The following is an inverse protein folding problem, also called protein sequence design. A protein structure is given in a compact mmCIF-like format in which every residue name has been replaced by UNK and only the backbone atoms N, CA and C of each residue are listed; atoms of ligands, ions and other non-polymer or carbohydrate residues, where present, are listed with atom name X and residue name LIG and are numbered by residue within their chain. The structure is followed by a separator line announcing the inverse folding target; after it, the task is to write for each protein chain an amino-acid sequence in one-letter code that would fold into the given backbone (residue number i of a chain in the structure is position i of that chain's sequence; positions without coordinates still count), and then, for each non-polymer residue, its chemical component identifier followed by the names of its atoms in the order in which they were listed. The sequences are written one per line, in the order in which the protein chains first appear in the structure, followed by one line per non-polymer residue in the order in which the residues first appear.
data_IF_471449741360
#
_entry.id   IF_471449741360
#
_cell.length_a   1.000
_cell.length_b   1.000
_cell.length_c   1.000
_cell.angle_alpha   90.00
_cell.angle_beta   90.00
_cell.angle_gamma   90.00
#
_symmetry.space_group_name_H-M   'P 1'
#
loop_
_entity.id
_entity.type
_entity.pdbx_description
1 polymer ?
#
# COMPACT_ATOMS: atom_id res chain seq x y z
N UNK A 1 13.60 3.74 -13.74
CA UNK A 1 13.22 4.39 -12.82
C UNK A 1 12.78 3.72 -11.44
N UNK A 2 12.96 4.10 -10.61
CA UNK A 2 12.57 2.84 -9.51
C UNK A 2 11.06 2.87 -9.40
N UNK A 3 11.05 1.63 -8.55
CA UNK A 3 9.34 1.56 -7.44
C UNK A 3 9.17 2.54 -6.91
N UNK A 4 7.47 2.92 -7.06
CA UNK A 4 6.85 3.28 -5.85
C UNK A 4 5.42 3.00 -5.32
N UNK A 5 5.01 2.32 -4.64
CA UNK A 5 3.32 2.19 -4.62
C UNK A 5 2.75 3.50 -4.68
N UNK A 6 3.06 4.61 -4.25
CA UNK A 6 2.66 6.43 -4.56
C UNK A 6 3.02 6.42 -5.98
N UNK A 7 3.48 6.59 -7.21
CA UNK A 7 4.03 6.57 -8.36
C UNK A 7 3.80 8.49 -8.55
N UNK A 8 4.84 8.94 -8.74
CA UNK A 8 4.14 10.57 -9.55
C UNK A 8 4.48 10.40 -10.78
N UNK A 9 4.82 9.01 -11.56
CA UNK A 9 4.63 9.21 -12.85
C UNK A 9 4.38 7.60 -13.64
N UNK A 10 3.31 7.37 -14.60
CA UNK A 10 2.76 6.51 -15.41
C UNK A 10 3.55 6.34 -16.86
N UNK A 11 3.30 4.68 -17.30
CA UNK A 11 3.47 4.08 -18.80
C UNK A 11 1.96 4.17 -19.17
N UNK A 12 2.04 5.21 -20.29
CA UNK A 12 0.84 5.07 -20.93
C UNK A 12 1.17 4.87 -22.59
N UNK A 13 -0.08 3.73 -23.20
CA UNK A 13 0.36 3.71 -24.65
C UNK A 13 -0.50 4.71 -25.47
N UNK A 14 0.28 5.69 -26.49
CA UNK A 14 -0.60 6.95 -26.66
C UNK A 14 -1.49 5.78 -28.46
N UNK A 15 -2.17 6.37 -29.05
CA UNK A 15 -2.85 5.88 -30.10
C UNK A 15 -1.83 5.38 -31.48
N UNK A 16 -0.42 5.74 -31.14
CA UNK A 16 0.06 5.28 -32.23
C UNK A 16 1.66 3.91 -31.65
N UNK A 17 0.97 3.59 -30.66
CA UNK A 17 1.33 2.59 -29.75
C UNK A 17 2.69 2.69 -29.22
N UNK A 18 3.15 3.97 -28.86
CA UNK A 18 4.36 5.05 -28.19
C UNK A 18 4.10 4.65 -26.67
N UNK A 19 5.35 4.14 -26.06
CA UNK A 19 5.36 4.24 -24.72
C UNK A 19 5.75 5.62 -24.37
N UNK A 20 4.26 6.63 -23.58
CA UNK A 20 4.34 7.80 -22.97
C UNK A 20 4.56 7.92 -21.45
N UNK A 21 5.72 8.20 -20.92
CA UNK A 21 5.30 8.52 -19.89
C UNK A 21 4.60 9.79 -19.01
N UNK A 22 3.93 9.54 -18.35
CA UNK A 22 3.24 10.93 -18.12
C UNK A 22 3.14 11.07 -16.76
N UNK A 23 3.39 12.20 -15.88
CA UNK A 23 3.10 12.65 -14.77
C UNK A 23 1.68 12.86 -13.97
N UNK A 24 1.75 11.88 -12.89
CA UNK A 24 0.30 12.09 -12.24
C UNK A 24 0.09 13.34 -11.19
N UNK A 25 1.19 13.67 -10.78
CA UNK A 25 1.52 14.72 -10.25
C UNK A 25 2.24 16.10 -10.44
N UNK A 26 2.20 16.84 -9.93
CA UNK A 26 3.57 17.99 -9.85
C UNK A 26 5.08 17.08 -9.55
N UNK A 27 5.58 17.56 -9.84
CA UNK A 27 7.24 16.86 -10.44
C UNK A 27 8.23 18.35 -10.69
N UNK A 28 8.51 18.86 -9.32
CA UNK A 28 9.98 19.34 -9.48
C UNK A 28 10.93 19.15 -9.57
N UNK A 29 11.85 20.03 -9.98
CA UNK A 29 13.15 19.79 -9.71
C UNK A 29 14.22 19.07 -9.13
N UNK A 30 14.81 18.14 -9.32
CA UNK A 30 15.59 17.45 -8.15
C UNK A 30 14.44 16.11 -7.86
N UNK A 31 13.24 16.29 -7.84
CA UNK A 31 12.18 15.11 -7.78
C UNK A 31 12.68 13.88 -8.34
N UNK A 32 12.82 12.75 -7.67
CA UNK A 32 12.91 11.37 -8.25
C UNK A 32 11.77 10.94 -9.15
N UNK A 33 11.60 10.28 -10.05
CA UNK A 33 10.81 10.05 -10.89
C UNK A 33 10.59 8.57 -10.51
N UNK A 34 9.37 8.28 -10.08
CA UNK A 34 9.07 6.58 -9.92
C UNK A 34 7.97 6.25 -10.15
N UNK A 35 7.63 4.98 -10.92
CA UNK A 35 6.56 4.18 -11.19
C UNK A 35 6.25 2.71 -10.44
N UNK A 36 5.06 2.58 -10.30
CA UNK A 36 4.54 1.20 -10.21
C UNK A 36 4.95 0.26 -10.98
N UNK A 37 5.25 -0.93 -10.46
CA UNK A 37 5.81 -2.28 -10.76
C UNK A 37 5.15 -3.20 -10.38
N UNK A 38 3.99 -2.63 -10.01
CA UNK A 38 2.59 -3.44 -9.61
C UNK A 38 1.91 -3.43 -10.62
N UNK A 39 1.01 -4.40 -10.87
CA UNK A 39 -0.48 -3.93 -11.42
C UNK A 39 -1.15 -2.81 -11.00
N UNK A 40 -2.18 -2.23 -11.20
CA UNK A 40 -3.49 -1.50 -10.69
C UNK A 40 -4.21 -2.34 -9.57
N UNK A 41 -4.59 -3.49 -10.09
CA UNK A 41 -5.00 -4.26 -9.45
C UNK A 41 -4.10 -4.43 -7.92
N UNK A 42 -3.13 -4.91 -7.99
CA UNK A 42 -2.22 -5.33 -7.14
C UNK A 42 -1.99 -4.22 -6.38
N UNK A 43 -2.00 -2.88 -7.41
CA UNK A 43 -2.04 -1.77 -5.98
C UNK A 43 -2.86 -1.43 -5.10
N UNK A 44 -4.04 -2.10 -5.34
CA UNK A 44 -5.70 -1.66 -4.10
C UNK A 44 -4.82 -2.66 -2.88
N UNK A 45 -4.50 -3.73 -3.02
CA UNK A 45 -4.11 -4.17 -2.07
C UNK A 45 -3.22 -3.94 -0.63
N UNK A 46 -3.48 -4.80 0.02
CA UNK A 46 -2.86 -4.24 1.37
C UNK A 46 -1.06 -4.34 1.54
N UNK A 47 -0.30 -3.54 2.20
CA UNK A 47 0.78 -3.54 2.35
C UNK A 47 1.99 -4.58 1.74
N UNK A 48 1.44 -5.51 3.03
CA UNK A 48 2.02 -6.80 3.51
C UNK A 48 1.64 -7.25 2.10
N UNK A 49 0.99 -7.42 1.23
CA UNK A 49 0.96 -8.27 0.15
C UNK A 49 1.88 -7.44 -1.19
N UNK A 50 1.65 -6.24 -0.99
CA UNK A 50 2.70 -5.31 -2.35
C UNK A 50 4.02 -5.92 -1.76
N UNK A 51 4.51 -5.67 -0.38
CA UNK A 51 5.88 -5.60 -0.19
C UNK A 51 6.48 -7.30 -0.53
N UNK A 52 5.56 -8.35 0.19
CA UNK A 52 5.90 -9.59 -0.40
C UNK A 52 5.94 -9.98 -2.09
N UNK A 53 5.07 -9.42 -2.86
CA UNK A 53 5.34 -9.69 -4.42
C UNK A 53 6.75 -8.46 -4.83
N UNK A 54 6.36 -7.69 -4.77
CA UNK A 54 7.87 -6.75 -4.67
C UNK A 54 9.33 -7.98 -4.42
N UNK A 55 9.23 -8.23 -3.16
CA UNK A 55 10.24 -9.02 -2.50
C UNK A 55 10.14 -10.13 -3.42
N UNK A 56 9.43 -10.91 -3.81
CA UNK A 56 9.22 -12.42 -4.39
C UNK A 56 9.56 -12.30 -5.81
N UNK A 57 9.22 -10.85 -6.75
CA UNK A 57 9.33 -10.92 -8.05
C UNK A 57 10.36 -9.87 -8.51
N UNK A 58 10.77 -8.77 -7.51
CA UNK A 58 12.28 -8.05 -7.89
C UNK A 58 13.26 -8.03 -6.91
N UNK A 59 13.64 -8.93 -5.64
CA UNK A 59 14.12 -9.34 -4.62
C UNK A 59 14.15 -7.86 -4.04
N UNK A 60 13.38 -6.79 -3.53
CA UNK A 60 13.55 -5.65 -2.20
C UNK A 60 12.03 -5.53 -2.45
N UNK A 61 12.31 -5.10 -0.45
CA UNK A 61 11.00 -4.46 -0.01
C UNK A 61 10.95 -3.07 0.10
N UNK A 62 9.89 -3.29 -0.58
CA UNK A 62 9.24 -1.86 -1.14
C UNK A 62 9.36 -0.50 0.69
N UNK A 63 9.69 0.91 0.22
CA UNK A 63 9.94 1.87 1.69
C UNK A 63 9.66 2.60 1.30
N UNK A 64 8.63 2.99 -0.16
CA UNK A 64 8.21 4.42 -0.21
C UNK A 64 7.32 4.85 0.94
N UNK A 65 6.98 5.68 1.07
CA UNK A 65 6.19 6.66 1.37
C UNK A 65 4.31 6.34 2.07
N UNK A 66 4.26 5.65 0.69
CA UNK A 66 2.96 4.75 1.19
C UNK A 66 2.86 3.55 2.22
N UNK A 67 3.99 3.02 1.84
CA UNK A 67 4.90 1.76 2.82
C UNK A 67 4.79 1.84 3.84
N UNK A 68 5.91 3.14 4.48
CA UNK A 68 6.24 3.23 5.38
C UNK A 68 5.15 4.30 6.36
N UNK A 69 4.26 4.63 6.15
CA UNK A 69 2.89 5.20 6.70
C UNK A 69 2.63 4.04 7.92
N UNK A 70 2.13 4.98 9.18
CA UNK A 70 1.72 4.52 10.35
C UNK A 70 0.58 3.30 9.90
N UNK A 71 -0.22 3.51 9.20
CA UNK A 71 -1.53 3.06 8.91
C UNK A 71 -1.68 2.42 7.19
N UNK A 72 -2.21 1.30 6.97
CA UNK A 72 -2.20 0.73 5.99
C UNK A 72 -4.27 1.60 5.49
N UNK A 73 -3.90 1.95 4.48
CA UNK A 73 -5.30 2.54 3.88
C UNK A 73 -6.33 1.30 3.61
N UNK A 74 -5.72 0.01 3.31
CA UNK A 74 -6.40 -0.78 2.41
C UNK A 74 -6.95 -1.74 3.36
N UNK A 75 -6.72 -1.16 5.08
CA UNK A 75 -6.80 -2.28 5.68
C UNK A 75 -7.77 -1.39 6.85
N UNK A 76 -8.59 -0.70 6.66
CA UNK A 76 -9.30 0.17 7.49
C UNK A 76 -11.10 -0.53 8.06
N UNK A 77 -11.55 -0.68 8.82
CA UNK A 77 -12.51 -1.62 8.81
C UNK A 77 -13.66 -1.12 9.72
N UNK A 78 -14.83 -0.88 9.78
CA UNK A 78 -15.95 -0.70 10.90
C UNK A 78 -15.59 -0.74 12.07
N UNK A 79 -15.94 0.14 13.14
CA UNK A 79 -15.67 -0.56 14.33
C UNK A 79 -17.04 -1.69 14.84
N UNK A 80 -16.42 -2.89 15.42
CA UNK A 80 -17.52 -3.57 15.70
C UNK A 80 -18.58 -3.29 17.21
N UNK A 81 -17.65 -2.70 17.72
CA UNK A 81 -18.23 -2.03 19.43
C UNK A 81 -19.33 -0.72 18.80
N UNK A 82 -19.00 0.29 18.00
CA UNK A 82 -19.91 1.62 17.84
C UNK A 82 -20.41 1.60 16.43
N UNK A 83 -19.50 0.90 15.59
CA UNK A 83 -20.07 1.30 14.01
C UNK A 83 -19.91 2.52 13.36
N UNK A 84 -19.60 3.74 13.88
CA UNK A 84 -19.28 4.92 14.21
C UNK A 84 -17.68 5.39 13.34
N UNK A 85 -17.03 4.47 14.18
CA UNK A 85 -15.65 5.00 14.13
C UNK A 85 -15.01 3.55 13.58
N UNK A 86 -13.80 3.68 12.75
CA UNK A 86 -12.97 3.05 12.50
C UNK A 86 -11.88 2.32 13.48
N UNK A 87 -11.75 1.18 12.54
CA UNK A 87 -10.08 0.11 13.14
C UNK A 87 -9.02 0.09 12.25
N UNK A 88 -8.19 0.89 12.15
CA UNK A 88 -6.94 1.00 11.17
C UNK A 88 -6.00 -0.28 11.58
N UNK A 89 -5.47 -0.88 11.33
CA UNK A 89 -4.10 -1.60 11.11
C UNK A 89 -2.61 -1.06 10.72
N UNK A 90 -1.87 -1.25 10.91
CA UNK A 90 -0.33 -0.94 10.75
C UNK A 90 -0.12 -1.26 9.38
N UNK A 91 0.76 -0.59 8.55
CA UNK A 91 1.30 -0.89 7.29
C UNK A 91 2.41 -2.29 7.47
N UNK A 92 3.03 -3.03 8.01
CA UNK A 92 3.56 -3.19 8.66
C UNK A 92 3.37 -4.60 9.22
N UNK A 93 2.03 -4.74 9.76
CA UNK A 93 1.63 -5.77 10.16
C UNK A 93 1.05 -6.99 9.69
N UNK A 94 1.44 -7.95 10.00
CA UNK A 94 1.82 -9.46 8.95
C UNK A 94 0.28 -9.44 8.94
N UNK A 95 0.02 -10.31 7.66
CA UNK A 95 -1.11 -11.17 7.52
C UNK A 95 -1.46 -12.44 8.41
N UNK A 96 -2.77 -12.66 8.89
CA UNK A 96 -2.58 -13.99 9.40
C UNK A 96 -3.26 -15.04 8.58
N UNK A 97 -2.11 -15.72 9.14
CA UNK A 97 -1.90 -16.60 8.20
C UNK A 97 -3.13 -17.81 8.43
N UNK A 98 -3.71 -18.26 7.46
CA UNK A 98 -4.74 -19.71 7.34
C UNK A 98 -3.84 -20.63 8.70
N UNK A 99 -4.57 -21.33 9.97
CA UNK A 99 -4.65 -21.64 10.99
C UNK A 99 -3.59 -21.25 12.54
N UNK A 100 -3.11 -20.29 12.23
CA UNK A 100 -2.81 -19.24 13.59
C UNK A 100 -4.14 -19.19 13.98
N UNK A 101 -4.21 -19.39 15.67
CA UNK A 101 -5.30 -18.83 16.44
C UNK A 101 -4.99 -17.56 16.78
N UNK A 102 -5.79 -16.69 16.75
CA UNK A 102 -5.59 -15.19 16.58
C UNK A 102 -4.83 -14.61 18.18
N UNK A 103 -3.55 -14.86 18.16
CA UNK A 103 -2.65 -14.55 19.10
C UNK A 103 -2.75 -12.83 19.75
N UNK A 104 -4.08 -12.99 20.44
CA UNK A 104 -4.11 -11.61 20.94
C UNK A 104 -5.01 -11.52 21.19
N UNK A 105 -5.07 -11.11 22.73
CA UNK A 105 -6.95 -10.69 23.27
C UNK A 105 -7.21 -9.99 22.57
N UNK A 106 -8.51 -9.55 22.99
CA UNK A 106 -9.27 -8.33 22.12
C UNK A 106 -8.51 -6.38 22.61
N UNK A 107 -8.22 -6.62 23.32
CA UNK A 107 -7.24 -5.89 24.44
C UNK A 107 -6.17 -5.19 23.50
N UNK A 108 -5.35 -6.00 22.02
CA UNK A 108 -4.12 -5.83 21.46
C UNK A 108 -4.81 -5.11 19.88
N UNK A 109 -5.78 -5.00 19.65
CA UNK A 109 -7.03 -4.37 19.07
C UNK A 109 -6.44 -2.93 18.70
N UNK A 110 -5.96 -2.10 17.09
CA UNK A 110 -5.88 -0.66 17.26
C UNK A 110 -7.34 -0.14 17.81
N UNK A 111 -7.07 0.89 18.55
CA UNK A 111 -7.83 1.21 19.18
C UNK A 111 -9.12 2.11 18.50
N UNK A 112 -10.16 2.05 18.13
CA UNK A 112 -10.93 2.84 17.69
C UNK A 112 -11.04 4.60 17.52
N UNK A 113 -10.91 5.40 16.63
CA UNK A 113 -11.16 6.60 16.63
C UNK A 113 -11.95 7.07 17.34
N UNK A 114 -13.50 6.81 17.41
CA UNK A 114 -14.22 7.21 18.18
C UNK A 114 -14.59 6.66 19.59
N UNK A 115 -14.20 5.97 20.28
CA UNK A 115 -14.90 5.17 21.16
C UNK A 115 -13.62 4.28 22.13
#
# INVERSE_FOLDING_TARGET
MSHSCLPNADWVNDPEGNFVLKSRMVINEGDEICVSYLSEEALLDCTKTRVDDLDSTKGFACTCPRCVADVDPSRVFACPSCSLGEVTFPSQAPLMSEGEEAIGSFDDFPSCSTC
#
